data_IF_007210185236
#
_entry.id   IF_007210185236
#
_cell.length_a   1.000
_cell.length_b   1.000
_cell.length_c   1.000
_cell.angle_alpha   90.00
_cell.angle_beta   90.00
_cell.angle_gamma   90.00
#
_symmetry.space_group_name_H-M   'P 1'
#
loop_
_entity.id
_entity.type
_entity.pdbx_description
1 polymer ?
#
# COMPACT_ATOMS: atom_id res chain seq x y z
N UNK A 1 20.47 45.23 62.14
CA UNK A 1 19.73 45.82 61.54
C UNK A 1 19.77 44.96 59.70
N UNK A 2 18.94 44.14 59.70
CA UNK A 2 17.60 44.36 59.35
C UNK A 2 17.51 42.76 57.92
N UNK A 3 16.57 42.61 58.04
CA UNK A 3 15.68 42.22 56.59
C UNK A 3 15.95 41.22 55.94
N UNK A 4 16.09 39.85 56.49
CA UNK A 4 15.46 38.41 55.95
C UNK A 4 14.00 38.60 54.90
N UNK A 5 14.43 38.19 53.83
CA UNK A 5 13.32 37.90 52.68
C UNK A 5 13.35 36.66 51.81
N UNK A 6 12.55 36.01 52.60
CA UNK A 6 12.57 34.02 52.26
C UNK A 6 12.15 34.45 50.70
N UNK A 7 12.57 33.77 49.96
CA UNK A 7 11.43 33.27 48.80
C UNK A 7 10.84 31.96 48.92
N UNK A 8 9.80 32.13 48.74
CA UNK A 8 8.86 30.65 48.93
C UNK A 8 9.03 29.93 47.82
N UNK A 9 9.57 29.11 47.11
CA UNK A 9 9.46 28.22 46.25
C UNK A 9 8.39 27.55 46.10
N UNK A 10 7.17 27.77 44.60
CA UNK A 10 6.48 26.86 44.57
C UNK A 10 6.71 26.15 43.25
N UNK A 11 6.84 24.61 43.60
CA UNK A 11 6.94 23.67 43.04
C UNK A 11 5.51 23.17 42.26
N UNK A 12 5.53 22.97 41.15
CA UNK A 12 3.54 22.52 40.41
C UNK A 12 3.84 20.96 40.71
N UNK A 13 3.26 20.58 41.36
CA UNK A 13 3.23 19.11 41.79
C UNK A 13 2.14 18.50 40.52
N UNK A 14 3.15 17.94 39.69
CA UNK A 14 2.13 17.11 38.95
C UNK A 14 1.26 16.01 39.44
N UNK A 15 -0.08 16.19 39.39
CA UNK A 15 -0.58 14.91 39.65
C UNK A 15 -0.65 13.83 38.54
N UNK A 16 -0.43 12.77 39.10
CA UNK A 16 -0.74 11.54 38.59
C UNK A 16 -2.06 11.14 38.62
N UNK A 17 -3.17 11.68 37.77
CA UNK A 17 -3.97 11.50 37.12
C UNK A 17 -4.18 10.27 36.31
N UNK A 18 -3.72 8.81 36.69
CA UNK A 18 -4.29 7.85 36.18
C UNK A 18 -5.37 7.25 35.50
N UNK A 19 -6.15 8.33 35.32
CA UNK A 19 -7.56 8.11 34.53
C UNK A 19 -7.73 6.57 33.80
N UNK A 20 -7.92 5.41 34.24
CA UNK A 20 -8.30 4.14 33.31
C UNK A 20 -9.43 4.51 32.47
N UNK A 21 -8.75 5.30 31.02
CA UNK A 21 -9.59 5.21 30.00
C UNK A 21 -10.23 3.60 29.53
N UNK A 22 -11.32 3.70 29.90
CA UNK A 22 -11.97 2.37 29.51
C UNK A 22 -12.21 2.81 27.91
N UNK A 23 -11.65 1.84 27.14
CA UNK A 23 -11.69 1.46 25.29
C UNK A 23 -12.70 1.56 25.04
N UNK A 24 -13.42 2.52 24.73
CA UNK A 24 -14.90 2.65 23.51
C UNK A 24 -14.26 1.86 22.86
N UNK A 25 -15.23 0.15 22.81
CA UNK A 25 -15.51 -0.30 21.23
C UNK A 25 -15.93 0.87 20.46
N UNK A 26 -15.00 1.27 19.26
CA UNK A 26 -15.68 1.80 17.87
C UNK A 26 -16.84 0.92 17.35
N UNK A 27 -17.56 0.88 17.91
CA UNK A 27 -18.52 0.32 16.92
C UNK A 27 -18.98 0.88 16.08
N UNK A 28 -18.31 0.45 13.98
CA UNK A 28 -18.67 1.48 13.08
C UNK A 28 -20.09 1.46 13.13
N UNK A 29 -20.95 2.08 12.82
CA UNK A 29 -22.11 2.76 12.27
C UNK A 29 -22.30 2.72 11.19
N UNK A 30 -22.17 2.00 10.04
CA UNK A 30 -22.36 1.63 8.98
C UNK A 30 -23.35 3.38 8.34
N UNK A 31 -22.86 4.46 7.88
CA UNK A 31 -23.74 5.36 7.11
C UNK A 31 -25.04 4.46 6.42
N UNK A 32 -25.89 5.03 6.11
CA UNK A 32 -27.21 4.64 5.41
C UNK A 32 -26.51 5.12 4.09
N UNK A 33 -26.51 4.18 2.90
CA UNK A 33 -25.88 4.30 1.31
C UNK A 33 -24.54 3.81 1.57
N UNK A 34 -23.54 3.72 2.14
CA UNK A 34 -22.52 2.74 2.26
C UNK A 34 -22.57 1.56 1.92
N UNK A 35 -22.67 1.16 0.52
CA UNK A 35 -22.52 -0.66 0.35
C UNK A 35 -21.36 -1.07 0.85
N UNK A 36 -21.25 -1.98 1.26
CA UNK A 36 -20.63 -2.87 1.60
C UNK A 36 -19.36 -3.16 1.01
N UNK A 37 -18.13 -2.63 0.95
CA UNK A 37 -16.92 -2.87 -0.11
C UNK A 37 -15.85 -4.00 0.44
N UNK A 38 -16.28 -5.26 -0.35
CA UNK A 38 -15.76 -6.47 -0.13
C UNK A 38 -14.03 -5.60 1.04
N UNK A 39 -13.77 -6.53 2.05
CA UNK A 39 -12.39 -6.60 2.41
C UNK A 39 -11.36 -7.25 1.44
N UNK A 40 -11.08 -6.37 0.80
CA UNK A 40 -9.69 -6.62 -0.66
C UNK A 40 -8.32 -5.83 -0.01
N UNK A 41 -7.27 -6.60 -0.35
CA UNK A 41 -5.94 -6.45 -0.45
C UNK A 41 -5.57 -6.50 -1.84
N UNK A 42 -5.14 -5.41 -2.71
CA UNK A 42 -5.14 -5.79 -4.11
C UNK A 42 -3.61 -5.32 -3.85
N UNK A 43 -2.54 -6.04 -4.75
CA UNK A 43 -1.10 -6.10 -5.30
C UNK A 43 -1.40 -5.75 -6.56
N UNK A 44 -0.70 -4.92 -7.11
CA UNK A 44 -0.12 -4.82 -8.97
C UNK A 44 1.22 -5.27 -8.63
N UNK A 45 1.76 -6.09 -10.18
CA UNK A 45 2.83 -6.49 -10.34
C UNK A 45 3.04 -6.39 -11.26
N UNK A 46 4.93 -6.21 -11.58
CA UNK A 46 5.38 -5.78 -12.64
C UNK A 46 6.46 -4.32 -13.14
N UNK A 47 7.01 -4.49 -14.15
CA UNK A 47 8.27 -3.45 -13.78
C UNK A 47 7.76 -2.19 -13.57
N UNK A 48 8.39 -1.34 -13.22
CA UNK A 48 8.41 -0.12 -13.39
C UNK A 48 8.01 0.25 -15.23
N UNK A 49 7.00 1.58 -15.00
CA UNK A 49 6.50 2.09 -16.16
C UNK A 49 5.61 0.92 -16.86
N UNK A 50 5.11 -0.15 -16.27
CA UNK A 50 3.83 -1.10 -17.05
C UNK A 50 2.54 -0.87 -16.75
N UNK A 51 2.45 0.63 -16.91
CA UNK A 51 0.91 1.50 -16.16
C UNK A 51 0.20 1.05 -15.30
N UNK A 52 0.41 0.32 -14.12
CA UNK A 52 0.45 0.17 -12.69
C UNK A 52 -0.28 1.45 -11.86
N UNK A 53 0.32 2.35 -12.26
CA UNK A 53 -0.15 3.83 -11.32
C UNK A 53 -1.24 4.53 -12.30
N UNK A 54 -1.28 4.43 -13.32
CA UNK A 54 -2.63 4.62 -13.97
C UNK A 54 -3.90 4.00 -14.03
N UNK A 55 -3.71 2.37 -14.04
CA UNK A 55 -4.27 1.54 -13.88
C UNK A 55 -4.72 1.72 -11.96
N UNK A 56 -4.25 1.29 -11.39
CA UNK A 56 -4.76 1.96 -9.99
C UNK A 56 -5.75 2.83 -9.72
N UNK A 57 -5.39 4.24 -10.46
CA UNK A 57 -6.11 5.50 -10.02
C UNK A 57 -7.78 5.26 -10.92
N UNK A 58 -7.26 4.55 -12.09
CA UNK A 58 -8.62 3.92 -12.87
C UNK A 58 -9.70 3.14 -12.31
N UNK A 59 -9.13 2.55 -11.80
CA UNK A 59 -9.87 0.79 -11.15
C UNK A 59 -9.62 1.01 -9.41
N UNK A 60 -8.97 1.86 -8.46
CA UNK A 60 -8.83 1.97 -7.24
C UNK A 60 -9.27 3.34 -6.65
N UNK A 61 -9.36 4.44 -7.11
CA UNK A 61 -9.21 5.51 -6.90
C UNK A 61 -10.00 5.79 -5.90
N UNK A 62 -11.06 5.77 -5.96
CA UNK A 62 -12.88 6.10 -4.94
C UNK A 62 -12.48 4.20 -4.12
N UNK A 63 -11.87 3.71 -4.28
CA UNK A 63 -12.51 2.62 -3.21
C UNK A 63 -11.53 2.08 -2.27
N UNK A 64 -10.38 2.53 -2.52
CA UNK A 64 -8.93 1.41 -1.83
C UNK A 64 -8.18 3.10 -1.42
N UNK A 65 -7.62 2.16 -0.08
CA UNK A 65 -5.88 3.14 0.22
C UNK A 65 -5.35 2.84 -0.57
N UNK A 66 -4.38 3.86 -1.18
CA UNK A 66 -3.19 3.49 -2.14
C UNK A 66 -2.07 3.65 -1.45
N UNK A 67 -1.87 2.21 -1.26
CA UNK A 67 0.00 2.19 -0.78
C UNK A 67 0.95 2.55 -1.72
N UNK A 68 1.64 3.57 -1.71
CA UNK A 68 2.74 3.55 -2.91
C UNK A 68 4.03 3.76 -2.41
N UNK A 69 4.88 2.58 -1.35
CA UNK A 69 5.76 3.04 -0.96
C UNK A 69 7.06 4.09 -1.51
N UNK A 70 7.07 4.33 -2.50
CA UNK A 70 7.95 6.03 -3.13
C UNK A 70 7.48 7.03 -2.87
N UNK A 71 6.18 7.31 -2.53
CA UNK A 71 5.54 8.09 -2.16
C UNK A 71 5.49 8.26 -0.56
N UNK A 72 5.78 7.23 -0.40
CA UNK A 72 5.38 7.38 1.49
C UNK A 72 6.91 7.62 2.14
N UNK A 73 7.88 6.54 1.35
CA UNK A 73 9.26 7.21 1.58
C UNK A 73 10.19 6.39 2.46
N UNK A 74 9.56 6.07 3.38
CA UNK A 74 10.14 4.91 4.09
C UNK A 74 9.19 3.75 4.57
N UNK A 75 9.97 2.60 5.29
CA UNK A 75 9.19 1.21 5.17
C UNK A 75 8.06 1.06 6.61
N UNK A 76 8.86 2.55 7.54
CA UNK A 76 8.16 2.46 8.69
C UNK A 76 6.66 3.68 8.49
N UNK A 77 6.78 4.40 7.32
CA UNK A 77 5.67 5.32 7.33
C UNK A 77 4.36 4.18 6.34
N UNK A 78 5.14 3.56 5.67
CA UNK A 78 4.24 2.13 4.43
C UNK A 78 3.85 0.80 5.50
N UNK A 79 4.80 1.06 6.96
CA UNK A 79 3.85 -0.37 7.74
C UNK A 79 2.56 0.46 8.50
N UNK A 80 2.72 1.82 9.21
CA UNK A 80 1.91 2.58 9.51
C UNK A 80 0.62 2.42 8.79
N UNK A 81 0.47 2.78 7.32
CA UNK A 81 -0.33 2.76 6.53
C UNK A 81 -1.23 1.89 6.64
N UNK A 82 -0.36 0.32 6.26
CA UNK A 82 -0.70 -1.10 5.91
C UNK A 82 -1.42 -1.24 7.44
N UNK A 83 -0.57 -1.19 8.73
CA UNK A 83 -1.16 -1.83 10.16
C UNK A 83 -2.46 -0.60 10.17
N UNK A 84 -2.76 0.62 9.75
CA UNK A 84 -4.75 1.64 10.21
C UNK A 84 -5.05 0.51 8.95
N UNK A 85 -5.06 0.35 7.50
CA UNK A 85 -6.06 -0.38 6.77
C UNK A 85 -6.18 -1.55 7.53
N UNK A 86 -5.09 -2.27 7.77
CA UNK A 86 -6.06 -3.54 8.34
C UNK A 86 -6.46 -3.67 10.20
N UNK A 87 -6.30 -3.01 10.73
CA UNK A 87 -7.18 -2.19 11.56
C UNK A 87 -8.85 -1.69 11.46
N UNK A 88 -8.05 -1.34 10.84
CA UNK A 88 -9.95 -0.51 10.18
C UNK A 88 -10.38 -1.21 9.40
N UNK A 89 -10.30 -2.63 8.85
CA UNK A 89 -10.71 -3.34 8.09
C UNK A 89 -11.11 -2.02 6.84
N UNK A 90 -10.63 -1.35 6.08
CA UNK A 90 -10.62 -0.59 4.92
C UNK A 90 -9.51 -1.22 3.54
N UNK A 91 -10.17 -1.55 2.14
CA UNK A 91 -9.25 -1.96 1.27
C UNK A 91 -8.47 -1.13 1.13
N UNK A 92 -7.33 -2.09 0.63
CA UNK A 92 -6.19 -1.25 0.19
C UNK A 92 -5.65 -1.90 -1.13
N UNK A 93 -4.83 -0.81 -1.90
CA UNK A 93 -4.07 -1.65 -2.79
C UNK A 93 -2.85 -0.96 -2.58
N UNK A 94 -1.76 -2.38 -3.10
CA UNK A 94 -0.21 -1.99 -3.17
C UNK A 94 0.29 -1.71 -4.44
N UNK A 95 0.65 -0.28 -4.87
CA UNK A 95 0.98 0.47 -6.33
C UNK A 95 2.21 0.22 -6.09
N UNK A 96 3.42 -0.73 -6.17
CA UNK A 96 4.18 -0.88 -6.11
C UNK A 96 4.87 -2.04 -7.57
N UNK A 97 6.47 -2.51 -7.43
CA UNK A 97 6.69 -3.02 -8.51
C UNK A 97 6.13 -4.82 -7.86
N UNK A 98 6.65 -5.30 -6.88
CA UNK A 98 6.08 -6.60 -5.93
C UNK A 98 6.47 -7.57 -7.25
N UNK A 99 7.83 -7.49 -7.10
CA UNK A 99 7.77 -8.59 -8.50
C UNK A 99 8.83 -9.76 -7.44
N UNK A 100 9.26 -9.77 -6.32
CA UNK A 100 9.51 -11.40 -5.40
C UNK A 100 8.62 -11.40 -4.69
N UNK A 101 9.09 -12.72 -4.28
CA UNK A 101 7.26 -13.46 -3.54
C UNK A 101 7.84 -13.02 -2.13
N UNK A 102 9.52 -12.50 -1.83
CA UNK A 102 9.25 -11.69 -0.47
C UNK A 102 8.71 -10.38 -0.55
N UNK A 103 9.16 -9.61 -1.35
CA UNK A 103 7.80 -8.24 -1.49
C UNK A 103 6.56 -8.56 -1.20
N UNK A 104 6.10 -9.88 -2.20
CA UNK A 104 5.02 -10.03 -2.02
C UNK A 104 4.10 -10.14 -0.47
N UNK A 105 4.94 -10.76 -0.19
CA UNK A 105 4.49 -12.14 1.14
C UNK A 105 4.50 -10.86 2.49
N UNK A 106 4.95 -9.49 2.39
CA UNK A 106 5.38 -8.59 3.41
C UNK A 106 3.83 -8.17 3.49
N UNK A 107 2.96 -8.18 2.59
CA UNK A 107 1.52 -7.42 2.67
C UNK A 107 0.52 -9.13 2.55
N UNK A 108 0.68 -10.02 2.07
CA UNK A 108 -0.27 -10.82 2.10
C UNK A 108 -0.64 -11.69 3.20
N UNK A 109 0.49 -11.62 4.10
CA UNK A 109 0.51 -12.80 5.21
C UNK A 109 -0.39 -11.53 6.18
N UNK A 110 -0.43 -10.36 6.56
CA UNK A 110 -0.45 -9.55 7.83
C UNK A 110 -2.48 -9.43 7.03
N UNK A 111 -2.45 -9.14 5.31
CA UNK A 111 -3.78 -9.05 5.35
C UNK A 111 -5.11 -10.27 4.99
N UNK A 112 -4.25 -11.58 5.26
CA UNK A 112 -4.80 -12.38 5.00
C UNK A 112 -5.30 -13.15 6.73
N UNK A 113 -3.98 -12.61 7.53
CA UNK A 113 -4.38 -12.84 8.95
C UNK A 113 -5.28 -11.97 9.38
N UNK A 114 -5.78 -10.84 9.09
CA UNK A 114 -6.90 -9.49 8.89
C UNK A 114 -8.15 -9.89 8.48
N UNK A 115 -8.12 -11.15 7.61
CA UNK A 115 -9.56 -11.87 6.77
C UNK A 115 -9.56 -11.18 5.61
N UNK A 116 -8.89 -10.41 5.47
CA UNK A 116 -9.43 -9.73 3.39
C UNK A 116 -9.11 -10.80 2.79
N UNK A 117 -9.55 -10.31 1.79
CA UNK A 117 -9.41 -11.33 0.75
C UNK A 117 -8.13 -10.83 -0.41
N UNK A 118 -7.60 -11.58 -1.12
CA UNK A 118 -6.13 -11.12 -1.52
C UNK A 118 -6.19 -11.45 -3.22
N UNK A 119 -5.88 -10.03 -3.79
CA UNK A 119 -6.56 -10.07 -5.36
C UNK A 119 -4.93 -9.73 -5.96
N UNK A 120 -4.52 -10.34 -6.89
CA UNK A 120 -3.36 -9.26 -7.63
C UNK A 120 -3.42 -9.23 -9.11
N UNK A 121 -2.75 -8.49 -9.69
CA UNK A 121 -3.01 -7.96 -11.24
C UNK A 121 -1.41 -7.92 -11.39
N UNK A 122 -0.97 -8.84 -12.09
CA UNK A 122 0.13 -9.33 -12.73
C UNK A 122 0.23 -8.36 -14.20
N UNK A 123 0.75 -7.06 -14.34
CA UNK A 123 0.71 -6.48 -15.73
C UNK A 123 2.31 -7.31 -16.51
N UNK A 124 1.70 -7.39 -17.71
CA UNK A 124 3.12 -7.93 -18.96
C UNK A 124 3.69 -6.76 -18.90
N UNK A 125 4.83 -7.48 -18.11
CA UNK A 125 6.19 -6.36 -18.56
C UNK A 125 7.41 -6.91 -18.85
N UNK A 126 7.23 -6.61 -20.58
CA UNK A 126 8.83 -6.66 -21.34
C UNK A 126 9.22 -5.62 -21.44
N UNK A 127 10.66 -5.81 -21.34
CA UNK A 127 11.92 -5.04 -20.70
C UNK A 127 11.76 -3.69 -21.14
N UNK A 128 11.95 -4.22 -22.98
CA UNK A 128 11.91 -3.56 -24.13
C UNK A 128 10.77 -2.38 -23.98
N UNK A 129 9.34 -2.70 -23.87
CA UNK A 129 8.48 -1.68 -23.81
C UNK A 129 8.47 -1.16 -22.64
N UNK A 130 9.07 -1.34 -21.28
CA UNK A 130 9.31 -0.77 -19.88
C UNK A 130 10.25 0.38 -20.03
N UNK A 131 11.26 0.31 -20.48
CA UNK A 131 12.42 1.14 -20.67
C UNK A 131 11.76 2.47 -22.06
N UNK A 132 11.13 1.70 -22.87
CA UNK A 132 10.50 2.85 -24.18
C UNK A 132 9.56 3.69 -23.34
N UNK A 133 8.66 3.49 -22.25
CA UNK A 133 7.88 3.75 -21.72
C UNK A 133 8.17 4.52 -21.08
N UNK A 134 9.36 4.19 -20.17
CA UNK A 134 10.21 5.22 -19.30
C UNK A 134 10.75 6.17 -19.45
N UNK A 135 10.98 6.30 -20.91
CA UNK A 135 11.81 7.32 -21.85
C UNK A 135 10.85 8.30 -22.01
N UNK A 136 9.52 7.90 -21.91
CA UNK A 136 8.13 9.36 -22.56
C UNK A 136 7.62 9.61 -21.26
N UNK A 137 7.92 9.60 -19.89
CA UNK A 137 7.74 9.97 -19.10
C UNK A 137 8.70 11.31 -18.52
N UNK A 138 7.93 12.12 -17.82
CA UNK A 138 8.29 13.35 -17.35
C UNK A 138 10.16 13.09 -16.50
N UNK A 139 10.94 13.82 -16.39
CA UNK A 139 11.87 13.64 -16.06
C UNK A 139 12.01 13.33 -14.41
N UNK A 140 11.03 13.88 -13.95
CA UNK A 140 10.80 14.08 -12.26
C UNK A 140 10.13 12.49 -11.90
N UNK A 141 9.60 11.68 -13.18
CA UNK A 141 9.06 10.65 -13.22
C UNK A 141 10.36 9.29 -13.72
N UNK A 142 10.93 9.32 -14.85
CA UNK A 142 11.76 8.71 -14.82
C UNK A 142 12.80 7.60 -13.92
N UNK A 143 12.82 6.68 -13.99
CA UNK A 143 13.63 5.95 -13.27
C UNK A 143 14.65 5.29 -14.32
N UNK A 144 15.92 5.15 -13.33
CA UNK A 144 17.13 4.54 -14.07
C UNK A 144 16.45 3.17 -14.98
N UNK A 145 17.50 3.16 -15.75
CA UNK A 145 16.99 1.89 -17.01
C UNK A 145 17.96 0.85 -16.29
N UNK A 146 19.45 1.28 -15.44
CA UNK A 146 19.49 0.00 -14.99
C UNK A 146 18.37 -0.53 -13.89
N UNK A 147 17.87 0.40 -13.29
CA UNK A 147 16.93 -0.42 -11.93
C UNK A 147 15.68 -1.02 -12.29
N UNK A 148 15.56 -0.80 -13.88
CA UNK A 148 13.94 -1.13 -14.84
C UNK A 148 14.68 -2.74 -15.03
N UNK A 149 16.01 -2.68 -15.58
CA UNK A 149 17.04 -3.87 -15.80
C UNK A 149 17.26 -5.47 -14.66
N UNK A 150 17.47 -4.24 -13.73
CA UNK A 150 17.86 -4.90 -12.28
C UNK A 150 16.36 -5.78 -11.55
N UNK A 151 15.52 -5.10 -11.68
CA UNK A 151 14.13 -5.07 -11.32
C UNK A 151 13.31 -6.69 -11.98
N UNK A 152 13.66 -5.93 -13.80
CA UNK A 152 13.68 -7.14 -14.47
C UNK A 152 13.89 -8.72 -14.23
N UNK A 153 15.31 -9.08 -14.11
CA UNK A 153 16.26 -10.11 -13.49
C UNK A 153 15.79 -10.42 -12.34
N UNK A 154 14.70 -9.98 -11.22
CA UNK A 154 14.02 -10.62 -9.54
C UNK A 154 12.69 -10.92 -10.15
N UNK A 155 12.40 -10.41 -11.19
CA UNK A 155 11.27 -10.80 -11.50
C UNK A 155 10.38 -12.35 -10.86
N UNK A 156 9.85 -12.94 -10.26
CA UNK A 156 9.40 -14.21 -9.88
C UNK A 156 7.87 -13.77 -10.16
N UNK A 157 7.13 -14.86 -11.21
CA UNK A 157 5.70 -15.07 -11.54
C UNK A 157 5.47 -15.91 -10.38
N UNK A 158 4.21 -14.76 -10.11
CA UNK A 158 3.29 -14.85 -8.92
C UNK A 158 2.04 -16.39 -8.99
N UNK A 159 2.33 -17.35 -7.94
CA UNK A 159 1.63 -18.34 -7.67
C UNK A 159 0.41 -17.86 -6.76
N UNK A 160 -0.99 -18.95 -6.67
CA UNK A 160 -1.75 -19.08 -6.00
C UNK A 160 -1.45 -19.46 -4.43
N UNK A 161 -0.46 -20.36 -4.58
CA UNK A 161 0.26 -21.23 -3.38
C UNK A 161 1.01 -19.88 -2.22
N UNK A 162 0.94 -18.64 -2.63
CA UNK A 162 1.64 -17.06 -1.93
C UNK A 162 0.51 -16.61 -1.01
N UNK A 163 -0.37 -17.55 -1.89
CA UNK A 163 -1.87 -16.53 -0.71
C UNK A 163 -3.05 -15.98 -1.31
N UNK A 164 -2.80 -15.99 -2.35
CA UNK A 164 -3.53 -15.11 -3.81
C UNK A 164 -4.89 -15.90 -3.78
N UNK A 165 -5.96 -15.29 -3.71
CA UNK A 165 -7.53 -15.89 -4.03
C UNK A 165 -7.79 -15.96 -5.72
N UNK A 166 -7.36 -14.62 -6.17
CA UNK A 166 -7.47 -14.51 -7.23
C UNK A 166 -6.15 -13.57 -7.99
N UNK A 167 -6.38 -14.31 -9.08
CA UNK A 167 -4.86 -13.91 -9.93
C UNK A 167 -5.53 -13.19 -11.27
N UNK A 168 -4.82 -12.01 -12.15
CA UNK A 168 -5.64 -11.63 -13.26
C UNK A 168 -3.90 -10.74 -13.68
N UNK A 169 -4.09 -11.31 -15.24
CA UNK A 169 -3.49 -10.78 -16.08
C UNK A 169 -4.07 -9.21 -16.65
N UNK A 170 -3.15 -8.65 -16.96
CA UNK A 170 -3.18 -6.94 -17.32
C UNK A 170 -2.19 -6.98 -18.19
N UNK A 171 -3.02 -6.59 -19.55
CA UNK A 171 -1.80 -6.00 -20.56
C UNK A 171 -2.64 -4.74 -20.51
N UNK A 172 -1.49 -3.74 -21.18
CA UNK A 172 -1.63 -2.37 -21.19
C UNK A 172 -1.20 -2.16 -22.98
N UNK A 173 -2.55 -1.43 -23.49
CA UNK A 173 -2.48 -0.89 -24.74
C UNK A 173 -1.93 0.50 -25.17
N UNK A 174 -1.72 0.67 -26.31
CA UNK A 174 -0.84 2.02 -26.52
C UNK A 174 -1.91 3.25 -26.46
N UNK A 175 -2.89 3.04 -26.53
CA UNK A 175 -4.25 4.33 -26.08
C UNK A 175 -4.50 4.37 -24.60
N UNK A 176 -3.23 4.16 -24.01
CA UNK A 176 -3.36 4.06 -22.27
C UNK A 176 -4.86 2.57 -21.82
N UNK A 177 -5.53 2.15 -22.59
CA UNK A 177 -6.41 0.73 -21.95
C UNK A 177 -6.10 -0.03 -21.51
N UNK A 178 -6.81 -1.07 -20.83
CA UNK A 178 -6.03 -2.07 -20.25
C UNK A 178 -7.38 -3.23 -20.43
N UNK A 179 -6.55 -4.39 -20.77
CA UNK A 179 -7.28 -5.37 -20.71
C UNK A 179 -7.08 -6.45 -19.74
N UNK A 180 -8.16 -6.41 -18.65
CA UNK A 180 -7.90 -7.32 -17.62
C UNK A 180 -8.47 -8.94 -17.92
N UNK A 181 -7.59 -10.10 -17.84
CA UNK A 181 -7.95 -11.29 -18.56
C UNK A 181 -7.55 -12.12 -17.09
N UNK A 182 -8.20 -13.52 -17.08
CA UNK A 182 -7.95 -14.27 -15.96
C UNK A 182 -6.61 -14.78 -15.98
N UNK A 183 -5.93 -15.33 -14.58
CA UNK A 183 -4.87 -15.86 -15.37
C UNK A 183 -4.84 -17.42 -15.44
N UNK A 184 -3.70 -17.27 -16.49
CA UNK A 184 -3.71 -19.31 -17.01
C UNK A 184 -2.30 -19.37 -16.42
N UNK A 185 -2.30 -20.62 -15.95
CA UNK A 185 -1.33 -21.69 -15.57
C UNK A 185 -0.57 -22.15 -16.94
#
# INVERSE_FOLDING_TARGET
MGGSGGRAGLTPGFAEDAAAGAGRAFTARTAPGIVARPMEAVLLIGLQASGKSTFCREQFFDTHVRLHPRLLGTRERERLLLDACLAARVPFVVDDTNVTRLERAYYIGPARSAGFRVVRYFFRSRLHEALEHNRRRRASERVSEDEIRATSARIELPKLSEGFEELHFVVSHHDDSFRVEPWRD
#
